data_IF_318861743464
#
_entry.id   IF_318861743464
#
_cell.length_a   1.000
_cell.length_b   1.000
_cell.length_c   1.000
_cell.angle_alpha   90.00
_cell.angle_beta   90.00
_cell.angle_gamma   90.00
#
_symmetry.space_group_name_H-M   'P 1'
#
loop_
_entity.id
_entity.type
_entity.pdbx_description
1 polymer ?
#
# COMPACT_ATOMS: atom_id res chain seq x y z
N UNK A 1 -7.62 -0.97 -21.77
CA UNK A 1 -6.76 -1.12 -22.74
C UNK A 1 -5.92 -0.14 -22.82
N UNK A 2 -5.49 1.00 -22.30
CA UNK A 2 -4.33 1.90 -22.32
C UNK A 2 -3.26 1.27 -21.76
N UNK A 3 -3.43 0.98 -20.33
CA UNK A 3 -2.58 0.05 -19.42
C UNK A 3 -1.35 -0.93 -20.01
N UNK A 4 -2.62 -1.71 -21.06
CA UNK A 4 -2.06 -3.00 -21.87
C UNK A 4 -1.32 -2.32 -23.05
N UNK A 5 -1.55 -1.60 -23.51
CA UNK A 5 -0.59 -0.80 -24.77
C UNK A 5 0.83 -1.26 -24.67
N UNK A 6 1.03 0.68 -23.08
CA UNK A 6 2.82 0.64 -22.83
C UNK A 6 2.94 -0.06 -21.94
N UNK A 7 2.54 -0.80 -20.83
CA UNK A 7 3.58 -2.14 -20.24
C UNK A 7 4.23 -3.09 -21.70
N UNK A 8 2.81 -3.24 -21.94
CA UNK A 8 3.72 -4.63 -23.21
C UNK A 8 4.62 -4.15 -24.08
N UNK A 9 4.44 -3.12 -24.60
CA UNK A 9 5.63 -2.27 -25.56
C UNK A 9 6.73 -2.17 -24.84
N UNK A 10 6.48 -1.63 -23.33
CA UNK A 10 8.33 -1.08 -22.44
C UNK A 10 8.69 -2.74 -21.75
N UNK A 11 8.04 -3.28 -21.77
CA UNK A 11 8.00 -4.82 -21.35
C UNK A 11 8.90 -5.58 -22.17
N UNK A 12 8.05 -5.63 -23.29
CA UNK A 12 8.62 -6.54 -24.74
C UNK A 12 10.45 -5.61 -24.72
N UNK A 13 10.71 -4.82 -24.44
CA UNK A 13 11.69 -3.80 -24.69
C UNK A 13 12.47 -4.10 -23.72
N UNK A 14 12.37 -5.08 -22.79
CA UNK A 14 13.19 -4.70 -21.53
C UNK A 14 13.49 -3.77 -20.20
N UNK A 15 12.20 -2.87 -20.64
CA UNK A 15 12.20 -1.39 -19.64
C UNK A 15 11.36 -1.64 -18.64
N UNK A 16 11.77 -0.53 -17.64
CA UNK A 16 10.82 -0.99 -16.37
C UNK A 16 10.80 0.90 -16.10
N UNK A 17 9.23 0.88 -15.67
CA UNK A 17 8.93 2.24 -16.04
C UNK A 17 9.16 3.45 -13.94
N UNK A 18 9.43 2.55 -12.87
CA UNK A 18 9.99 3.15 -11.86
C UNK A 18 8.89 3.68 -11.39
N UNK A 19 8.12 4.50 -12.05
CA UNK A 19 7.21 5.53 -11.00
C UNK A 19 6.12 5.31 -11.34
N UNK A 20 5.55 3.93 -11.65
CA UNK A 20 4.06 3.99 -11.64
C UNK A 20 3.12 4.05 -11.10
N UNK A 21 2.40 5.47 -11.43
CA UNK A 21 1.38 5.83 -10.75
C UNK A 21 -0.12 6.62 -11.15
N UNK A 22 -1.12 6.95 -10.92
CA UNK A 22 -2.37 7.21 -11.28
C UNK A 22 -1.73 8.89 -11.87
N UNK A 23 -1.07 9.71 -11.19
CA UNK A 23 -0.69 10.71 -11.51
C UNK A 23 0.54 10.98 -12.71
N UNK A 24 1.07 9.85 -13.21
CA UNK A 24 1.80 9.62 -14.29
C UNK A 24 0.71 9.09 -15.75
N UNK A 25 -0.66 9.02 -15.58
CA UNK A 25 -1.67 8.41 -17.00
C UNK A 25 -2.11 9.92 -17.28
N UNK A 26 -1.74 9.87 -18.55
CA UNK A 26 -2.74 10.89 -18.97
C UNK A 26 -3.70 10.76 -19.95
N UNK A 27 -5.13 11.35 -20.38
CA UNK A 27 -5.95 10.81 -20.35
C UNK A 27 -6.26 12.34 -21.28
N UNK A 28 -5.84 11.68 -22.95
CA UNK A 28 -6.21 12.74 -24.26
C UNK A 28 -8.09 12.36 -24.69
N UNK A 29 -8.77 13.78 -24.48
CA UNK A 29 -9.92 13.58 -24.87
C UNK A 29 -10.09 14.35 -26.11
N UNK A 30 -10.35 13.51 -27.31
CA UNK A 30 -10.74 13.89 -27.97
C UNK A 30 -12.72 13.70 -28.33
N UNK A 31 -13.18 14.28 -28.87
CA UNK A 31 -14.47 14.75 -29.05
C UNK A 31 -15.45 13.38 -29.51
N UNK A 32 -14.75 12.27 -29.38
CA UNK A 32 -15.52 11.01 -29.64
C UNK A 32 -15.39 10.10 -28.84
N UNK A 33 -16.38 9.52 -28.33
CA UNK A 33 -17.27 8.62 -27.43
C UNK A 33 -15.92 7.14 -26.61
N UNK A 34 -14.75 7.34 -27.57
CA UNK A 34 -14.12 6.22 -26.89
C UNK A 34 -12.80 6.83 -26.06
N UNK A 35 -12.87 6.89 -24.38
CA UNK A 35 -11.83 7.51 -23.55
C UNK A 35 -11.36 6.46 -23.68
N UNK A 36 -10.78 5.20 -24.10
CA UNK A 36 -10.36 3.87 -23.57
C UNK A 36 -8.99 3.96 -25.47
N UNK A 37 -8.86 4.96 -26.52
CA UNK A 37 -7.96 4.94 -27.08
C UNK A 37 -6.89 5.84 -27.03
N UNK A 38 -7.10 6.99 -25.74
CA UNK A 38 -6.48 8.30 -26.32
C UNK A 38 -5.84 8.12 -24.57
N UNK A 39 -5.48 6.96 -23.68
CA UNK A 39 -4.71 8.02 -22.29
C UNK A 39 -3.31 6.78 -22.79
N UNK A 40 -2.33 7.58 -22.02
CA UNK A 40 -0.69 7.52 -22.17
C UNK A 40 0.26 7.33 -20.55
N UNK A 41 0.96 6.73 -20.93
CA UNK A 41 1.55 6.69 -19.76
C UNK A 41 2.53 7.95 -20.13
N UNK A 42 2.97 8.62 -18.97
CA UNK A 42 3.99 10.03 -18.87
C UNK A 42 4.92 9.52 -17.74
N UNK A 43 6.01 10.70 -17.67
CA UNK A 43 6.98 11.16 -17.62
C UNK A 43 7.80 9.54 -17.28
N UNK A 44 8.39 9.40 -18.44
CA UNK A 44 10.09 7.80 -19.06
C UNK A 44 11.46 8.78 -18.23
N UNK A 45 11.21 10.20 -17.60
CA UNK A 45 12.59 10.36 -17.45
C UNK A 45 12.92 9.92 -16.10
N UNK A 46 12.70 8.67 -15.72
CA UNK A 46 13.05 7.24 -14.60
C UNK A 46 13.39 6.18 -14.98
N UNK A 47 12.33 6.19 -16.55
CA UNK A 47 12.34 4.48 -17.31
C UNK A 47 14.07 4.09 -17.75
N UNK A 48 14.02 2.95 -17.05
CA UNK A 48 15.79 2.39 -17.21
C UNK A 48 15.41 0.70 -17.87
N UNK A 49 16.62 0.25 -18.48
CA UNK A 49 16.50 -0.77 -18.71
C UNK A 49 17.03 -1.63 -17.30
N UNK A 50 16.84 -2.94 -17.52
CA UNK A 50 16.15 -3.59 -16.23
C UNK A 50 17.83 -4.23 -15.65
N UNK A 51 18.75 -4.06 -16.62
CA UNK A 51 20.45 -4.16 -16.02
C UNK A 51 21.06 -2.98 -15.29
N UNK A 52 20.56 -1.41 -15.78
CA UNK A 52 20.77 -0.52 -15.31
C UNK A 52 20.40 0.30 -13.62
N UNK A 53 19.89 -0.38 -13.04
CA UNK A 53 18.87 0.21 -12.22
C UNK A 53 19.95 0.05 -10.82
N UNK A 54 19.85 1.55 -10.35
CA UNK A 54 20.68 2.03 -9.34
C UNK A 54 20.07 1.41 -7.66
N UNK A 55 21.03 0.64 -7.50
CA UNK A 55 20.62 -0.45 -6.27
C UNK A 55 19.81 0.87 -4.96
N UNK A 56 20.46 1.49 -5.11
CA UNK A 56 20.88 2.68 -3.62
C UNK A 56 19.52 3.75 -3.42
N UNK A 57 18.78 3.93 -4.29
CA UNK A 57 17.52 4.66 -4.05
C UNK A 57 16.44 4.17 -4.38
N UNK A 58 15.26 3.85 -3.74
CA UNK A 58 14.12 3.55 -3.33
C UNK A 58 12.96 5.25 -3.97
N UNK A 59 12.60 5.16 -5.65
CA UNK A 59 12.08 6.39 -5.68
C UNK A 59 10.87 6.18 -5.88
N UNK A 60 9.57 6.88 -6.04
CA UNK A 60 8.08 6.99 -6.43
C UNK A 60 6.90 7.04 -5.20
N UNK A 61 6.14 6.91 -5.19
CA UNK A 61 4.80 6.98 -4.53
C UNK A 61 4.40 6.00 -3.79
N UNK A 62 4.99 5.62 -2.51
CA UNK A 62 5.07 4.20 -1.85
C UNK A 62 3.95 3.23 -1.95
N UNK A 63 2.62 3.72 -1.75
CA UNK A 63 1.63 2.69 -2.18
C UNK A 63 1.52 2.17 -2.91
N UNK A 64 2.06 2.68 -4.32
CA UNK A 64 2.11 2.14 -5.52
C UNK A 64 3.49 1.14 -5.81
N UNK A 65 4.66 1.53 -4.72
CA UNK A 65 5.85 1.16 -5.01
C UNK A 65 5.85 -0.40 -4.40
N UNK A 66 6.24 -1.32 -5.12
CA UNK A 66 5.98 -3.12 -4.94
C UNK A 66 6.45 -3.41 -3.40
N UNK A 67 6.41 -4.22 -3.02
CA UNK A 67 7.14 -4.90 -1.40
C UNK A 67 8.77 -5.39 -1.46
N UNK A 68 8.75 -5.87 -2.68
CA UNK A 68 10.37 -6.16 -2.90
C UNK A 68 11.25 -4.92 -2.81
N UNK A 69 11.03 -3.78 -3.53
CA UNK A 69 11.16 -2.53 -3.62
C UNK A 69 11.50 -1.69 -2.43
N UNK A 70 10.54 -2.35 -1.79
CA UNK A 70 10.61 -1.36 -0.56
C UNK A 70 11.45 -2.04 0.29
N UNK A 71 11.93 -3.29 0.28
CA UNK A 71 13.02 -3.94 0.91
C UNK A 71 14.19 -3.48 -0.02
N UNK A 72 14.40 -3.15 -0.59
CA UNK A 72 15.78 -2.19 -1.16
C UNK A 72 16.22 -4.07 -2.50
N UNK A 73 15.18 -4.66 -2.90
CA UNK A 73 15.53 -5.69 -3.75
C UNK A 73 15.10 -5.11 -5.55
N UNK A 74 16.46 -5.06 -6.43
CA UNK A 74 15.93 -5.06 -7.45
C UNK A 74 14.69 -4.67 -8.11
N UNK A 75 14.75 -3.65 -8.79
CA UNK A 75 13.28 -3.32 -9.57
C UNK A 75 13.45 -4.22 -10.70
N UNK A 76 11.93 -4.41 -11.09
CA UNK A 76 11.96 -5.92 -12.36
C UNK A 76 10.47 -5.33 -12.82
N UNK A 77 10.23 -5.73 -13.59
CA UNK A 77 9.12 -5.57 -14.99
C UNK A 77 7.98 -6.17 -13.88
N UNK A 78 7.82 -7.07 -12.73
CA UNK A 78 7.01 -7.12 -11.83
C UNK A 78 6.88 -6.52 -11.10
N UNK A 79 7.11 -5.46 -10.59
CA UNK A 79 7.39 -4.35 -9.17
C UNK A 79 5.97 -2.80 -10.72
N UNK A 80 6.81 -3.03 -11.90
CA UNK A 80 5.49 -1.92 -12.49
C UNK A 80 3.79 -2.97 -12.38
N UNK A 81 3.72 -4.57 -12.77
CA UNK A 81 2.64 -5.41 -12.31
C UNK A 81 2.15 -4.79 -11.20
N UNK A 82 2.81 -4.65 -9.88
CA UNK A 82 2.09 -4.34 -8.44
C UNK A 82 2.14 -2.96 -8.90
N UNK A 83 2.51 -2.08 -9.43
CA UNK A 83 2.16 -0.86 -9.45
C UNK A 83 1.08 -0.45 -10.16
N UNK A 84 0.35 -1.63 -11.22
CA UNK A 84 -0.75 -1.73 -11.90
C UNK A 84 -1.94 -2.16 -11.18
N UNK A 85 -1.78 -3.08 -10.08
CA UNK A 85 -2.61 -3.79 -9.17
C UNK A 85 -3.41 -2.40 -8.60
N UNK A 86 -2.24 -1.83 -8.15
CA UNK A 86 -2.78 -0.40 -6.85
C UNK A 86 -3.41 0.50 -7.94
N UNK A 87 -3.47 0.70 -8.99
CA UNK A 87 -3.89 1.37 -10.14
C UNK A 87 -5.36 1.11 -10.08
N UNK A 88 -5.47 -0.58 -10.48
CA UNK A 88 -6.53 -1.04 -10.77
C UNK A 88 -7.94 -0.95 -9.33
N UNK A 89 -6.94 -0.85 -8.27
CA UNK A 89 -7.76 -0.24 -6.79
C UNK A 89 -8.28 0.74 -7.11
N UNK A 90 -7.57 1.82 -7.73
CA UNK A 90 -8.07 3.29 -7.63
C UNK A 90 -8.86 3.42 -8.96
N UNK A 91 -8.86 2.74 -9.85
CA UNK A 91 -10.02 2.74 -10.98
C UNK A 91 -11.11 2.03 -10.48
N UNK A 92 -11.11 1.26 -9.25
CA UNK A 92 -12.44 0.71 -9.42
C UNK A 92 -13.07 1.22 -7.72
N UNK A 93 -12.05 2.08 -7.42
CA UNK A 93 -12.77 2.60 -6.09
C UNK A 93 -13.06 4.32 -6.07
N UNK A 94 -11.71 4.75 -7.48
CA UNK A 94 -12.07 6.13 -6.96
C UNK A 94 -11.55 6.56 -6.22
N UNK A 95 -10.73 6.19 -5.02
CA UNK A 95 -10.06 6.34 -3.53
C UNK A 95 -8.61 5.97 -3.83
N UNK A 96 -7.76 6.74 -3.30
CA UNK A 96 -6.32 6.95 -2.94
C UNK A 96 -5.66 5.63 -2.26
N UNK A 97 -4.87 4.92 -2.37
CA UNK A 97 -4.70 3.71 -1.66
C UNK A 97 -4.00 4.36 -0.23
N UNK A 98 -4.41 3.79 0.50
CA UNK A 98 -4.14 4.02 2.14
C UNK A 98 -4.59 6.05 2.71
N UNK A 99 -5.42 6.04 1.71
CA UNK A 99 -5.89 8.06 1.80
C UNK A 99 -5.86 7.67 3.19
N UNK A 100 -6.09 6.76 4.34
CA UNK A 100 -6.87 7.25 5.49
C UNK A 100 -5.54 7.59 6.53
N UNK A 101 -4.21 7.24 6.25
CA UNK A 101 -3.29 7.21 7.37
C UNK A 101 -2.22 7.82 6.94
N UNK A 102 -1.10 8.67 7.25
CA UNK A 102 0.34 8.77 7.10
C UNK A 102 0.88 7.47 6.52
N UNK A 103 1.66 8.29 5.38
CA UNK A 103 2.89 7.66 4.77
C UNK A 103 4.03 7.88 5.21
N UNK A 104 4.53 6.54 6.16
CA UNK A 104 5.65 6.76 6.81
C UNK A 104 6.37 5.18 7.17
N UNK A 105 7.42 5.25 7.66
CA UNK A 105 8.15 3.60 7.63
C UNK A 105 6.86 2.53 8.15
N UNK A 106 5.92 2.93 8.60
CA UNK A 106 5.04 1.92 9.22
C UNK A 106 4.24 1.15 8.16
N UNK A 107 3.75 2.02 7.24
CA UNK A 107 3.12 1.81 6.15
C UNK A 107 3.70 0.98 4.87
N UNK A 108 5.15 1.30 4.76
CA UNK A 108 6.29 0.33 4.25
C UNK A 108 6.34 -1.01 4.45
N UNK A 109 6.36 -0.69 5.76
CA UNK A 109 6.59 -1.76 6.43
C UNK A 109 5.17 -3.15 6.67
N UNK A 110 3.90 -2.41 6.50
CA UNK A 110 2.25 -3.03 6.25
C UNK A 110 2.35 -3.38 4.81
N UNK A 111 3.06 -2.81 3.69
CA UNK A 111 3.12 -2.97 2.75
C UNK A 111 3.35 -4.60 2.31
N UNK A 112 4.77 -4.58 2.91
CA UNK A 112 5.87 -5.48 2.73
C UNK A 112 5.32 -6.79 3.63
N UNK A 113 4.37 -6.48 4.71
CA UNK A 113 3.71 -7.77 5.04
C UNK A 113 2.09 -8.41 4.88
N UNK A 114 2.07 -7.67 3.57
CA UNK A 114 1.37 -8.01 2.88
C UNK A 114 -0.30 -7.25 2.78
N UNK A 115 -0.07 -6.22 3.74
CA UNK A 115 -1.98 -5.45 3.91
C UNK A 115 -1.55 -4.56 2.30
N UNK A 116 -3.40 -4.50 2.53
CA UNK A 116 -3.49 -3.59 0.81
C UNK A 116 -5.09 -3.11 1.45
N UNK A 117 -4.57 -2.02 0.50
CA UNK A 117 -6.21 -0.95 0.57
C UNK A 117 -7.69 -1.58 0.53
N UNK A 118 -8.46 -1.40 1.66
CA UNK A 118 -9.37 -2.03 1.55
C UNK A 118 -10.84 -2.13 0.43
N UNK A 119 -10.95 -2.88 -0.36
CA UNK A 119 -12.12 -2.71 -0.78
C UNK A 119 -13.06 -3.30 -0.77
N UNK A 120 -14.44 -2.97 -1.32
CA UNK A 120 -16.10 -3.82 -1.29
C UNK A 120 -15.94 -4.14 -2.05
N UNK A 121 -16.32 -5.83 -2.22
CA UNK A 121 -16.65 -6.55 -2.97
C UNK A 121 -17.62 -5.92 -3.79
N UNK A 122 -18.82 -5.47 -3.90
CA UNK A 122 -19.86 -4.53 -4.98
C UNK A 122 -19.12 -3.76 -5.16
N UNK A 123 -17.73 -2.82 -5.34
CA UNK A 123 -17.03 -1.79 -5.87
C UNK A 123 -17.07 -2.02 -7.33
N UNK A 124 -16.32 -4.20 -7.90
CA UNK A 124 -16.03 -3.96 -8.89
C UNK A 124 -16.26 -5.17 -9.02
N UNK A 125 -16.25 -5.70 -10.32
CA UNK A 125 -16.88 -7.05 -10.41
C UNK A 125 -15.62 -8.39 -10.17
N UNK A 126 -16.18 -9.36 -9.58
CA UNK A 126 -15.36 -10.26 -9.07
C UNK A 126 -13.90 -11.06 -10.23
N UNK A 127 -14.13 -10.80 -11.44
CA UNK A 127 -13.08 -10.83 -12.83
C UNK A 127 -11.86 -10.04 -12.46
N UNK A 128 -12.35 -8.73 -12.21
CA UNK A 128 -11.21 -7.27 -11.94
C UNK A 128 -10.74 -7.92 -10.95
N UNK A 129 -11.52 -7.56 -9.62
CA UNK A 129 -10.99 -8.14 -7.86
C UNK A 129 -10.11 -9.20 -8.23
N UNK A 130 -10.23 -10.49 -8.70
CA UNK A 130 -9.68 -11.43 -9.06
C UNK A 130 -8.11 -10.66 -9.62
N UNK A 131 -8.12 -10.59 -10.96
CA UNK A 131 -6.89 -10.08 -11.57
C UNK A 131 -6.14 -8.86 -10.45
N UNK A 132 -6.54 -7.77 -10.22
CA UNK A 132 -6.29 -6.70 -9.34
C UNK A 132 -5.34 -7.55 -8.35
N UNK A 133 -5.98 -8.60 -7.64
CA UNK A 133 -5.18 -9.14 -6.22
C UNK A 133 -4.15 -10.01 -6.77
N UNK A 134 -4.40 -10.73 -8.07
CA UNK A 134 -2.49 -11.25 -8.79
C UNK A 134 -1.85 -10.43 -8.90
N UNK A 135 -2.44 -9.18 -9.87
CA UNK A 135 -1.21 -8.14 -9.87
C UNK A 135 -0.65 -7.71 -8.47
N UNK A 136 -1.11 -7.27 -7.71
CA UNK A 136 -0.39 -6.81 -6.27
C UNK A 136 0.18 -8.09 -5.37
N UNK A 137 -0.02 -9.22 -5.57
CA UNK A 137 0.86 -10.48 -4.64
C UNK A 137 2.09 -9.44 -4.09
N UNK A 138 2.30 -10.23 -3.04
CA UNK A 138 3.79 -10.00 -2.32
C UNK A 138 5.15 -10.86 -3.29
N UNK A 139 4.63 -11.69 -3.91
CA UNK A 139 5.72 -12.49 -4.27
C UNK A 139 5.90 -11.79 -5.63
N UNK A 140 6.25 -11.72 -6.20
CA UNK A 140 6.81 -10.94 -7.70
C UNK A 140 6.80 -12.03 -8.36
N UNK A 141 7.01 -13.34 -8.76
CA UNK A 141 6.96 -14.88 -9.36
C UNK A 141 5.55 -15.12 -9.45
N UNK A 142 4.44 -14.84 -8.64
CA UNK A 142 2.80 -15.16 -8.48
C UNK A 142 2.25 -14.17 -9.57
N UNK A 143 2.94 -12.92 -9.81
CA UNK A 143 2.01 -11.66 -10.23
C UNK A 143 1.89 -12.18 -12.10
N UNK A 144 0.90 -11.91 -13.01
CA UNK A 144 1.04 -11.58 -14.51
C UNK A 144 1.72 -11.44 -15.00
N UNK A 145 2.23 -11.81 -16.16
CA UNK A 145 3.35 -10.70 -16.68
C UNK A 145 2.06 -9.56 -18.01
N UNK A 146 2.56 -8.83 -18.33
CA UNK A 146 1.55 -7.56 -19.37
C UNK A 146 0.68 -8.66 -20.37
N UNK A 147 1.53 -9.31 -21.06
CA UNK A 147 0.67 -10.49 -21.75
C UNK A 147 -0.66 -11.11 -21.08
N UNK A 148 -0.38 -12.04 -19.90
CA UNK A 148 -1.24 -12.13 -19.30
C UNK A 148 -2.46 -12.13 -18.85
N UNK A 149 -2.36 -10.47 -18.00
CA UNK A 149 -3.09 -9.69 -17.68
C UNK A 149 -4.13 -9.06 -19.26
N UNK A 150 -3.23 -8.89 -20.41
CA UNK A 150 -4.22 -8.04 -21.40
C UNK A 150 -5.23 -8.81 -21.89
N UNK A 151 -4.39 -10.90 -22.10
CA UNK A 151 -5.48 -11.82 -22.60
C UNK A 151 -6.85 -12.06 -21.33
N UNK A 152 -6.23 -11.91 -19.68
CA UNK A 152 -7.80 -11.72 -19.02
C UNK A 152 -8.73 -10.77 -19.32
N UNK A 153 -7.86 -9.79 -19.58
CA UNK A 153 -9.01 -7.95 -19.81
C UNK A 153 -9.58 -8.68 -20.81
N UNK A 154 -9.23 -9.31 -22.30
CA UNK A 154 -10.12 -9.24 -23.36
C UNK A 154 -11.06 -10.26 -23.58
N UNK A 155 -10.87 -11.10 -22.40
CA UNK A 155 -11.81 -12.07 -22.14
C UNK A 155 -13.00 -11.58 -21.29
N UNK A 156 -13.47 -10.53 -20.71
CA UNK A 156 -14.07 -10.39 -20.04
C UNK A 156 -15.18 -9.57 -20.66
N UNK A 157 -16.75 -9.79 -20.13
CA UNK A 157 -17.70 -9.58 -21.23
C UNK A 157 -18.18 -8.33 -20.24
N UNK A 158 -19.14 -7.71 -21.38
CA UNK A 158 -19.62 -6.34 -20.81
C UNK A 158 -20.70 -6.65 -19.39
N UNK A 159 -21.47 -7.81 -19.47
CA UNK A 159 -22.62 -8.14 -18.57
C UNK A 159 -22.14 -8.58 -17.49
N UNK A 160 -20.69 -8.37 -17.23
CA UNK A 160 -19.83 -8.61 -15.66
C UNK A 160 -20.18 -7.62 -14.94
N UNK A 161 -20.11 -6.15 -16.11
CA UNK A 161 -19.77 -5.29 -14.78
C UNK A 161 -21.12 -4.44 -14.83
N UNK A 162 -22.33 -4.23 -15.36
CA UNK A 162 -23.31 -3.83 -15.70
C UNK A 162 -24.08 -3.50 -14.36
N UNK A 163 -24.19 -4.69 -13.37
CA UNK A 163 -24.20 -4.39 -11.53
C UNK A 163 -23.54 -3.43 -11.07
N UNK A 164 -21.95 -3.53 -11.28
CA UNK A 164 -21.14 -2.67 -10.35
C UNK A 164 -21.41 -1.42 -10.99
N UNK A 165 -21.77 -0.95 -12.00
CA UNK A 165 -21.74 0.47 -12.67
C UNK A 165 -23.00 1.28 -12.03
N UNK A 166 -24.31 0.50 -11.62
CA UNK A 166 -24.97 0.33 -11.14
C UNK A 166 -25.46 1.11 -9.31
N UNK A 167 -24.31 0.16 -8.97
CA UNK A 167 -23.91 0.01 -7.83
C UNK A 167 -23.23 1.66 -7.26
N UNK A 168 -21.88 1.38 -8.19
CA UNK A 168 -21.23 2.97 -8.49
C UNK A 168 -22.20 3.95 -8.49
N UNK A 169 -22.86 3.93 -9.50
CA UNK A 169 -23.82 5.15 -9.67
C UNK A 169 -24.39 5.35 -8.38
N UNK A 170 -25.76 4.72 -7.90
CA UNK A 170 -26.03 4.81 -6.47
C UNK A 170 -25.41 5.50 -5.31
N UNK A 171 -23.66 4.72 -4.91
CA UNK A 171 -23.07 5.21 -4.24
C UNK A 171 -22.32 6.30 -4.58
N UNK A 172 -22.46 7.35 -5.07
CA UNK A 172 -21.20 8.65 -5.64
C UNK A 172 -20.95 9.48 -4.63
N UNK A 173 -22.25 9.55 -4.07
CA UNK A 173 -21.73 10.53 -2.90
C UNK A 173 -20.94 10.11 -1.63
N UNK A 174 -21.25 8.60 -1.85
CA UNK A 174 -20.15 8.57 -0.71
C UNK A 174 -18.66 8.09 -1.03
N UNK A 175 -18.35 8.19 -2.37
CA UNK A 175 -17.21 8.71 -3.08
C UNK A 175 -16.36 9.83 -2.52
N UNK A 176 -17.49 10.89 -2.77
CA UNK A 176 -17.00 11.95 -2.51
C UNK A 176 -16.38 12.79 -1.39
N UNK A 177 -16.57 11.76 -0.53
CA UNK A 177 -16.63 12.35 1.17
C UNK A 177 -14.86 11.74 1.30
N UNK A 178 -14.24 11.10 0.67
CA UNK A 178 -13.12 10.80 1.17
C UNK A 178 -11.76 11.97 1.57
N UNK A 179 -11.60 11.94 3.54
CA UNK A 179 -10.97 12.71 3.69
C UNK A 179 -9.27 12.13 3.15
N UNK A 180 -8.69 12.42 2.79
CA UNK A 180 -7.26 12.37 2.28
C UNK A 180 -6.41 12.78 3.83
N UNK A 181 -5.93 11.71 4.53
CA UNK A 181 -4.81 12.62 5.53
C UNK A 181 -4.14 13.38 5.25
N UNK A 182 -3.47 14.47 6.24
CA UNK A 182 -3.03 15.36 5.49
C UNK A 182 -1.07 15.02 5.60
N UNK A 183 -0.78 13.43 5.88
CA UNK A 183 0.50 13.23 5.70
C UNK A 183 0.28 11.95 5.12
N UNK A 184 -0.56 11.78 4.04
CA UNK A 184 -0.76 10.92 2.92
C UNK A 184 -0.21 11.80 1.59
N UNK A 185 1.33 11.29 0.94
CA UNK A 185 1.73 11.80 -0.11
C UNK A 185 1.41 11.23 -1.32
N UNK A 186 1.24 11.95 -2.40
CA UNK A 186 1.08 10.58 -3.49
C UNK A 186 1.45 11.56 -4.76
N UNK A 187 2.92 12.27 -4.29
CA UNK A 187 3.74 12.59 -5.39
C UNK A 187 4.99 11.89 -4.93
N UNK A 188 5.72 11.35 -6.18
CA UNK A 188 6.88 11.10 -6.07
C UNK A 188 8.10 11.68 -5.59
N UNK A 189 8.99 10.62 -4.63
CA UNK A 189 10.13 11.00 -3.80
C UNK A 189 10.40 10.02 -3.18
N UNK A 190 11.81 10.43 -2.98
CA UNK A 190 12.88 9.41 -2.50
C UNK A 190 12.39 9.18 -1.12
N UNK A 191 12.26 7.51 -1.13
CA UNK A 191 11.33 6.57 0.14
C UNK A 191 12.77 6.03 0.71
N UNK A 192 13.80 5.79 0.76
CA UNK A 192 14.89 5.58 1.69
C UNK A 192 14.92 5.77 3.30
N UNK A 193 14.53 6.84 3.56
CA UNK A 193 14.64 6.96 4.82
C UNK A 193 13.05 6.47 5.69
N UNK A 194 12.61 6.00 4.83
CA UNK A 194 11.28 5.23 5.41
C UNK A 194 11.23 4.15 5.28
N UNK A 195 12.69 3.22 4.51
CA UNK A 195 12.99 1.87 4.42
C UNK A 195 13.68 1.84 5.00
N UNK A 196 15.04 2.33 5.46
CA UNK A 196 16.43 2.12 5.97
C UNK A 196 16.38 0.96 7.12
N UNK A 197 15.30 0.93 7.81
CA UNK A 197 14.73 0.10 9.25
C UNK A 197 13.72 -1.13 8.74
N UNK A 198 13.95 -1.24 7.70
CA UNK A 198 12.94 -2.37 7.36
C UNK A 198 13.27 -3.81 7.46
N UNK A 199 14.78 -3.46 7.11
CA UNK A 199 16.19 -5.06 7.21
C UNK A 199 15.80 -4.92 9.25
N UNK A 200 16.05 -4.46 9.78
CA UNK A 200 15.99 -4.77 11.17
C UNK A 200 14.71 -5.36 11.26
N UNK A 201 13.49 -5.46 11.76
CA UNK A 201 12.45 -5.62 11.77
C UNK A 201 12.38 -7.47 11.01
N UNK A 202 12.97 -8.04 10.13
CA UNK A 202 13.32 -8.94 9.64
C UNK A 202 14.32 -10.27 10.09
N UNK A 203 15.16 -9.09 10.13
CA UNK A 203 16.64 -9.88 10.75
C UNK A 203 16.69 -10.25 12.18
N UNK A 204 16.01 -9.32 13.06
CA UNK A 204 15.46 -9.98 14.27
C UNK A 204 14.53 -11.29 14.02
N UNK A 205 15.17 -12.25 14.20
CA UNK A 205 14.24 -13.62 14.68
C UNK A 205 13.07 -13.75 15.65
N UNK A 206 12.03 -14.41 14.64
CA UNK A 206 10.32 -14.09 14.63
C UNK A 206 9.75 -14.22 15.53
N UNK A 207 10.50 -13.75 17.16
CA UNK A 207 10.03 -14.03 18.09
C UNK A 207 9.68 -12.42 18.36
N UNK A 208 10.56 -11.19 17.89
CA UNK A 208 10.80 -9.65 18.41
C UNK A 208 9.42 -9.10 17.45
N UNK A 209 9.24 -9.55 16.32
CA UNK A 209 8.27 -8.50 15.40
C UNK A 209 6.89 -8.48 15.88
N UNK A 210 6.47 -9.04 17.22
CA UNK A 210 5.31 -8.83 17.64
C UNK A 210 4.85 -7.51 18.79
N UNK A 211 6.69 -7.48 19.01
CA UNK A 211 6.81 -6.57 20.35
C UNK A 211 7.05 -5.11 20.26
N UNK A 212 7.80 -4.98 18.49
CA UNK A 212 7.60 -3.56 18.05
C UNK A 212 7.14 -2.58 17.35
N UNK A 213 5.73 -3.77 17.08
CA UNK A 213 4.59 -2.82 16.54
C UNK A 213 3.99 -2.27 17.36
N UNK A 214 3.45 -0.95 17.05
CA UNK A 214 2.52 0.02 18.07
C UNK A 214 1.32 -1.31 17.76
N UNK A 215 0.43 -1.03 19.11
CA UNK A 215 -0.91 -2.28 19.74
C UNK A 215 -1.98 -1.43 18.24
N UNK A 216 -1.81 -0.08 18.15
CA UNK A 216 -3.13 0.65 17.06
C UNK A 216 -2.95 0.33 15.80
N UNK A 217 -1.83 -0.66 15.58
CA UNK A 217 -1.58 -0.99 14.27
C UNK A 217 -1.50 -2.43 13.89
N UNK A 218 -1.44 -3.28 14.92
CA UNK A 218 -2.22 -5.20 14.95
C UNK A 218 -3.53 -5.22 14.49
N UNK A 219 -3.98 -6.28 13.98
CA UNK A 219 -5.68 -6.24 13.71
C UNK A 219 -6.20 -6.43 14.98
N UNK A 220 -7.08 -5.98 15.76
CA UNK A 220 -8.23 -6.26 16.89
C UNK A 220 -8.60 -7.53 17.27
N UNK A 221 -7.85 -8.35 16.93
CA UNK A 221 -8.69 -10.18 16.85
C UNK A 221 -8.26 -10.67 18.56
N UNK A 222 -8.71 -11.82 18.47
CA UNK A 222 -8.58 -12.36 19.79
C UNK A 222 -7.01 -12.94 19.95
N UNK A 223 -6.42 -12.60 19.21
CA UNK A 223 -4.66 -13.32 19.84
C UNK A 223 -4.23 -11.91 20.07
N UNK A 224 -4.37 -10.86 19.93
CA UNK A 224 -4.21 -9.58 20.54
C UNK A 224 -4.63 -9.43 21.92
N UNK A 225 -5.90 -9.48 21.52
CA UNK A 225 -6.59 -9.63 23.22
C UNK A 225 -5.90 -10.67 23.83
N UNK A 226 -5.78 -11.83 23.92
CA UNK A 226 -5.16 -13.07 24.88
C UNK A 226 -3.31 -12.21 24.99
N UNK A 227 -2.47 -11.35 24.06
CA UNK A 227 -1.11 -11.00 24.47
C UNK A 227 -1.53 -10.10 25.45
N UNK A 228 -2.49 -8.78 25.47
CA UNK A 228 -2.70 -7.79 26.19
C UNK A 228 -3.03 -8.00 27.78
N UNK A 229 -4.18 -9.66 27.63
CA UNK A 229 -4.01 -10.47 28.87
C UNK A 229 -3.31 -10.68 29.73
N UNK A 230 -2.02 -11.46 29.00
CA UNK A 230 -1.14 -11.58 29.28
C UNK A 230 0.04 -10.94 29.65
N UNK A 231 -0.37 -9.76 29.40
CA UNK A 231 0.92 -8.66 29.78
C UNK A 231 1.72 -7.51 28.82
N UNK A 232 1.37 -8.09 27.76
CA UNK A 232 1.66 -7.26 26.55
C UNK A 232 1.44 -5.83 26.78
N UNK A 233 2.35 -4.66 26.68
CA UNK A 233 2.57 -3.28 26.80
C UNK A 233 2.87 -2.65 25.58
N UNK A 234 2.27 -1.36 25.24
CA UNK A 234 3.17 -0.85 24.63
C UNK A 234 4.86 0.09 24.95
N UNK A 235 5.94 -0.37 23.66
CA UNK A 235 6.71 0.69 24.16
C UNK A 235 6.84 1.89 24.68
N UNK A 236 7.90 2.10 25.38
CA UNK A 236 7.89 3.86 25.41
C UNK A 236 8.98 4.22 24.06
N UNK A 237 8.50 5.24 23.98
CA UNK A 237 8.90 5.71 22.29
C UNK A 237 10.58 6.22 23.31
N UNK A 238 11.94 6.42 22.45
CA UNK A 238 12.90 6.72 22.82
C UNK A 238 12.88 8.50 22.10
N UNK A 239 13.73 9.35 23.77
CA UNK A 239 12.99 10.65 23.37
C UNK A 239 11.98 11.16 24.77
N UNK A 240 11.30 9.95 25.11
CA UNK A 240 9.70 10.12 25.94
C UNK A 240 10.53 10.66 27.26
N UNK A 241 10.43 11.78 27.93
CA UNK A 241 10.93 12.58 29.08
C UNK A 241 10.29 11.68 30.35
N UNK A 242 11.83 11.61 31.17
CA UNK A 242 11.92 10.33 32.28
C UNK A 242 10.34 10.39 32.98
N UNK A 243 9.86 11.60 33.96
CA UNK A 243 8.79 11.73 34.17
C UNK A 243 7.36 10.90 33.41
N UNK A 244 7.20 11.27 32.52
CA UNK A 244 6.26 10.73 31.34
C UNK A 244 6.77 9.07 31.30
N UNK A 245 8.03 8.78 31.21
CA UNK A 245 8.42 7.40 30.85
C UNK A 245 8.02 6.71 32.54
N UNK A 246 8.11 7.05 33.37
CA UNK A 246 8.14 6.58 34.87
C UNK A 246 5.94 6.40 34.95
N UNK A 247 5.86 7.54 34.84
CA UNK A 247 4.15 7.39 34.90
C UNK A 247 3.46 6.39 33.91
N UNK A 248 3.98 6.10 32.42
CA UNK A 248 3.27 5.11 31.84
C UNK A 248 4.25 3.73 32.24
N UNK A 249 5.17 3.63 33.02
CA UNK A 249 5.25 2.12 33.69
C UNK A 249 4.40 1.39 34.50
N UNK A 250 4.21 2.94 35.23
CA UNK A 250 3.07 2.73 36.61
C UNK A 250 2.04 2.52 36.20
N UNK A 251 1.54 3.01 35.45
CA UNK A 251 -0.52 3.39 34.74
C UNK A 251 -0.52 1.74 34.06
N UNK A 252 0.74 1.17 33.32
CA UNK A 252 1.06 -0.16 32.23
C UNK A 252 1.00 -1.47 32.98
N UNK A 253 1.12 -1.21 34.95
CA UNK A 253 1.56 -3.07 35.15
C UNK A 253 0.70 -3.73 35.27
N UNK A 254 1.48 -4.45 34.84
CA UNK A 254 1.03 -6.42 34.63
C UNK A 254 0.24 -6.33 35.50
N UNK A 255 0.37 -5.98 36.80
CA UNK A 255 -0.45 -6.52 37.65
C UNK A 255 -1.24 -5.00 38.31
N UNK A 256 -2.80 -4.95 38.30
CA UNK A 256 -3.53 -4.48 38.17
C UNK A 256 -3.54 -4.09 39.86
N UNK A 257 -3.02 -4.15 40.60
CA UNK A 257 -2.64 -3.81 42.29
C UNK A 257 -1.87 -2.54 42.39
N UNK A 258 -0.85 -3.04 41.22
CA UNK A 258 0.45 -1.77 41.26
C UNK A 258 0.74 -0.96 40.66
N UNK A 259 -0.95 -0.44 39.92
CA UNK A 259 -1.05 0.65 39.22
C UNK A 259 -0.94 1.52 40.14
N UNK A 260 -0.94 2.82 39.76
CA UNK A 260 -0.98 4.03 40.22
C UNK A 260 -2.32 4.66 40.17
N UNK A 261 -2.84 4.75 41.27
CA UNK A 261 -4.53 5.49 41.08
C UNK A 261 -4.15 6.74 40.89
N UNK A 262 -5.58 7.81 40.57
CA UNK A 262 -5.90 8.98 40.26
C UNK A 262 -4.42 9.67 41.17
N UNK A 263 -4.97 10.14 42.67
CA UNK A 263 -4.38 10.34 43.61
C UNK A 263 -2.52 10.35 43.81
N UNK A 264 -2.15 9.43 43.15
CA UNK A 264 -0.42 8.86 43.48
C UNK A 264 -0.30 9.88 42.06
N UNK A 265 -0.93 9.80 41.23
CA UNK A 265 -0.22 10.84 40.13
C UNK A 265 -0.29 11.99 40.21
N UNK A 266 -0.98 12.70 41.26
CA UNK A 266 -0.73 13.95 41.53
C UNK A 266 -0.04 14.74 42.04
N UNK A 267 1.23 13.85 43.12
CA UNK A 267 2.48 14.24 44.22
C UNK A 267 3.44 14.19 42.96
N UNK A 268 3.44 14.26 41.45
CA UNK A 268 4.93 14.64 40.91
C UNK A 268 4.78 15.94 39.93
#
# INVERSE_FOLDING_TARGET
>A
MVLQYAEGEIHQKKKVLHDFHTGNILFLFTSTSDICDYTRISDMGLCEEVDNVDEEKIYGVMPYVAPEVLRGKLYTQAADIYSFGIIMYFVATGRQPFANRVHDEFLALDICEGIRPKLNELEAPKCYIELMKKCWDSNPNKRPDATEISDQIYSWKNDDFEHVENYRKANLFKRKQLIIHPQAIYTSRILNPYTENLSKYYNSNSDVVSWCTPLSHRPHDLRLIQEICSGLRPNIVNGTPLVFARLMLQCLDVDPSNRSTVSQLYEY
#
